data_IF_168117478479
#
_entry.id   IF_168117478479
#
_cell.length_a   1.000
_cell.length_b   1.000
_cell.length_c   1.000
_cell.angle_alpha   90.00
_cell.angle_beta   90.00
_cell.angle_gamma   90.00
#
_symmetry.space_group_name_H-M   'P 1'
#
loop_
_entity.id
_entity.type
_entity.pdbx_description
1 polymer ?
#
# COMPACT_ATOMS: atom_id res chain seq x y z
N UNK A 1 6.47 9.80 15.60
CA UNK A 1 7.30 8.70 14.49
C UNK A 1 6.20 8.17 13.43
N UNK A 2 6.07 8.24 12.01
CA UNK A 2 5.31 7.73 11.17
C UNK A 2 6.17 6.57 10.41
N UNK A 3 5.36 5.05 10.38
CA UNK A 3 5.86 4.31 9.84
C UNK A 3 4.89 3.80 8.39
N UNK A 4 5.26 3.80 7.24
CA UNK A 4 4.89 3.22 6.08
C UNK A 4 4.88 1.88 5.98
N UNK A 5 3.33 1.41 6.18
CA UNK A 5 3.12 -0.24 5.84
C UNK A 5 2.60 -0.82 4.23
N UNK A 6 3.90 -1.12 3.64
CA UNK A 6 3.64 -1.25 2.17
C UNK A 6 3.46 -2.94 1.65
N UNK A 7 2.25 -3.03 1.36
CA UNK A 7 1.11 -4.04 1.91
C UNK A 7 1.64 -4.91 -0.18
N UNK A 8 2.73 -6.00 0.03
CA UNK A 8 2.79 -6.58 -1.02
C UNK A 8 2.66 -8.49 -1.14
N UNK A 9 1.40 -8.75 -0.12
CA UNK A 9 1.39 -10.17 0.30
C UNK A 9 0.74 -10.72 -0.37
N UNK A 10 -0.26 -10.06 -1.79
CA UNK A 10 -0.90 -10.29 -2.62
C UNK A 10 -0.75 -11.46 -3.42
N UNK A 11 -1.37 -12.80 -3.36
CA UNK A 11 -0.83 -14.24 -4.68
C UNK A 11 -1.66 -13.43 -6.13
N UNK A 12 -1.68 -12.40 -6.09
CA UNK A 12 -2.06 -11.83 -7.59
C UNK A 12 -2.69 -12.39 -8.55
N UNK A 13 -4.18 -13.14 -8.13
CA UNK A 13 -4.73 -14.42 -8.77
C UNK A 13 -5.33 -14.15 -9.99
N UNK A 14 -5.86 -12.16 -10.28
CA UNK A 14 -6.94 -12.11 -10.64
C UNK A 14 -5.75 -11.63 -12.33
N UNK A 15 -4.40 -11.76 -12.12
CA UNK A 15 -3.32 -11.14 -12.93
C UNK A 15 -2.36 -12.44 -13.36
N UNK A 16 -3.06 -13.51 -14.17
CA UNK A 16 -2.38 -14.77 -14.30
C UNK A 16 -0.87 -13.89 -15.24
N UNK A 17 0.71 -13.34 -14.88
CA UNK A 17 1.51 -12.85 -15.64
C UNK A 17 2.18 -14.80 -16.63
N UNK A 18 1.69 -14.22 -17.75
CA UNK A 18 2.71 -15.53 -18.70
C UNK A 18 4.19 -16.12 -17.89
N UNK A 19 4.80 -15.59 -17.33
CA UNK A 19 5.60 -15.76 -16.41
C UNK A 19 5.40 -16.46 -15.29
N UNK A 20 4.87 -16.50 -14.40
CA UNK A 20 4.75 -17.15 -13.19
C UNK A 20 5.36 -16.34 -11.97
N UNK A 21 5.74 -15.13 -12.28
CA UNK A 21 6.05 -13.54 -11.56
C UNK A 21 4.43 -13.22 -10.62
N UNK A 22 4.97 -13.31 -9.48
CA UNK A 22 4.23 -12.31 -8.57
C UNK A 22 3.57 -10.64 -9.15
N UNK A 23 2.67 -10.61 -9.29
CA UNK A 23 2.29 -8.76 -9.89
C UNK A 23 3.32 -7.90 -9.45
N UNK A 24 3.71 -7.99 -8.07
CA UNK A 24 4.52 -6.61 -7.54
C UNK A 24 6.17 -6.77 -7.82
N UNK A 25 6.67 -7.84 -9.00
CA UNK A 25 7.60 -7.99 -9.06
C UNK A 25 7.58 -7.93 -10.84
N UNK A 26 7.00 -7.52 -11.31
CA UNK A 26 6.66 -7.33 -12.85
C UNK A 26 7.45 -5.71 -12.97
N UNK A 27 8.55 -5.80 -13.72
CA UNK A 27 8.95 -4.48 -14.17
C UNK A 27 8.42 -3.48 -15.31
N UNK A 28 8.24 -2.49 -15.05
CA UNK A 28 8.16 -1.05 -15.83
C UNK A 28 9.35 -0.03 -16.11
N UNK A 29 9.60 -0.13 -17.25
CA UNK A 29 10.82 0.59 -17.56
C UNK A 29 12.29 -0.18 -17.10
N UNK A 30 12.64 -1.51 -16.57
CA UNK A 30 13.86 -1.79 -16.25
C UNK A 30 13.88 -2.05 -14.88
N UNK A 31 12.90 -1.71 -14.08
CA UNK A 31 12.52 -1.53 -12.52
C UNK A 31 11.11 -1.68 -11.82
N UNK A 32 11.40 -3.22 -11.30
CA UNK A 32 10.00 -3.60 -10.57
C UNK A 32 9.13 -2.72 -9.91
N UNK A 33 7.46 -2.58 -10.03
CA UNK A 33 6.57 -2.31 -9.63
C UNK A 33 6.76 -1.94 -7.85
N UNK A 34 7.18 -2.83 -7.24
CA UNK A 34 7.49 -3.11 -5.60
C UNK A 34 8.67 -1.86 -5.39
N UNK A 35 9.27 -1.60 -6.60
CA UNK A 35 10.73 -0.76 -6.21
C UNK A 35 10.46 0.54 -6.04
N UNK A 36 9.60 0.90 -7.66
CA UNK A 36 8.92 2.54 -7.59
C UNK A 36 8.06 2.19 -6.46
N UNK A 37 7.52 1.58 -6.08
CA UNK A 37 6.62 1.97 -4.67
C UNK A 37 7.76 2.34 -3.53
N UNK A 38 8.20 1.56 -2.91
CA UNK A 38 8.96 1.94 -1.72
C UNK A 38 9.97 2.99 -1.80
N UNK A 39 10.60 3.36 -2.96
CA UNK A 39 11.57 4.30 -3.65
C UNK A 39 10.35 6.10 -3.15
N UNK A 40 8.95 5.94 -3.24
CA UNK A 40 8.46 6.91 -2.87
C UNK A 40 8.24 7.67 -1.57
N UNK A 41 8.22 6.64 -0.85
CA UNK A 41 8.26 6.40 0.63
C UNK A 41 9.56 6.62 1.06
N UNK A 42 10.89 6.54 1.16
CA UNK A 42 12.14 6.20 0.95
C UNK A 42 12.63 8.21 0.75
N UNK A 43 11.84 8.29 -0.37
CA UNK A 43 11.91 9.89 -0.57
C UNK A 43 11.41 10.78 -0.05
N UNK A 44 9.78 10.47 0.96
CA UNK A 44 9.45 11.44 1.66
C UNK A 44 9.80 11.80 2.71
N UNK A 45 9.41 13.08 3.43
CA UNK A 45 10.29 13.62 4.82
C UNK A 45 9.13 12.82 5.47
N UNK A 46 7.78 13.02 5.58
CA UNK A 46 7.10 12.46 6.45
C UNK A 46 6.95 10.95 6.84
N UNK A 47 7.50 10.33 6.02
CA UNK A 47 8.11 8.59 6.49
C UNK A 47 9.37 8.56 7.11
N UNK A 48 9.58 8.33 8.49
CA UNK A 48 10.58 8.06 9.22
C UNK A 48 11.16 6.06 9.12
N UNK A 49 10.38 5.30 9.07
CA UNK A 49 10.34 3.66 8.92
C UNK A 49 9.75 3.15 7.62
N UNK A 50 9.96 2.02 7.34
CA UNK A 50 9.18 1.53 6.68
C UNK A 50 9.09 -0.27 7.10
N UNK A 51 8.17 -0.50 6.68
CA UNK A 51 7.74 -2.08 7.05
C UNK A 51 7.25 -2.31 5.64
N UNK A 52 7.67 -3.73 5.09
CA UNK A 52 7.33 -3.85 3.79
C UNK A 52 6.50 -5.36 4.27
N UNK A 53 5.29 -5.98 3.92
CA UNK A 53 4.62 -6.91 4.16
C UNK A 53 4.74 -7.85 2.83
N UNK A 54 5.16 -8.95 2.43
CA UNK A 54 4.99 -9.62 1.80
C UNK A 54 4.55 -11.30 2.48
N UNK A 55 4.71 -12.27 1.15
CA UNK A 55 4.13 -13.29 1.39
C UNK A 55 5.79 -14.24 1.70
N UNK A 56 5.82 -14.98 2.69
CA UNK A 56 6.90 -16.11 3.50
C UNK A 56 8.00 -16.30 2.29
N UNK A 57 7.29 -16.65 1.05
CA UNK A 57 8.08 -17.56 0.01
C UNK A 57 8.89 -16.81 -0.52
N UNK A 58 8.61 -15.43 -1.02
CA UNK A 58 8.43 -14.49 -1.35
C UNK A 58 9.96 -13.80 -0.94
N UNK A 59 10.50 -13.90 0.40
CA UNK A 59 11.39 -13.31 1.13
C UNK A 59 12.90 -13.55 0.51
N UNK A 60 13.05 -14.14 0.14
CA UNK A 60 14.76 -14.69 -0.69
C UNK A 60 14.77 -13.96 -1.65
N UNK A 61 13.60 -14.02 -2.97
CA UNK A 61 13.43 -13.13 -4.14
C UNK A 61 13.76 -11.67 -3.54
N UNK A 62 13.07 -11.25 -2.97
CA UNK A 62 12.67 -9.94 -2.33
C UNK A 62 13.83 -9.42 -1.66
N UNK A 63 14.48 -9.73 -0.64
CA UNK A 63 15.83 -9.48 -0.35
C UNK A 63 17.14 -9.31 -1.28
N UNK A 64 17.31 -10.70 -2.57
CA UNK A 64 18.26 -10.24 -3.51
C UNK A 64 17.87 -9.28 -4.24
N UNK A 65 16.92 -9.31 -4.49
CA UNK A 65 16.34 -8.49 -5.94
C UNK A 65 15.86 -7.46 -6.04
N UNK A 66 15.32 -6.56 -4.73
CA UNK A 66 14.32 -5.48 -4.25
C UNK A 66 15.53 -4.40 -3.59
N UNK A 67 15.55 -5.54 -1.65
CA UNK A 67 16.00 -4.90 -0.98
C UNK A 67 17.57 -3.91 -1.15
N UNK A 68 18.28 -5.02 -1.63
CA UNK A 68 19.29 -4.31 -2.41
C UNK A 68 19.92 -3.38 -2.87
N UNK A 69 18.45 -3.20 -3.90
CA UNK A 69 18.68 -2.09 -4.62
C UNK A 69 17.96 -0.36 -3.85
N UNK A 70 17.88 -0.78 -2.74
CA UNK A 70 16.63 0.49 -1.94
C UNK A 70 17.51 1.26 -1.60
N UNK A 71 18.06 2.27 -1.84
CA UNK A 71 19.09 3.78 -1.10
C UNK A 71 18.45 4.70 -0.73
N UNK A 72 18.40 4.04 0.87
CA UNK A 72 17.99 4.79 2.33
C UNK A 72 18.57 4.90 3.43
N UNK A 73 18.43 5.59 4.27
CA UNK A 73 18.89 6.07 5.86
C UNK A 73 17.99 5.33 6.39
N UNK A 74 16.60 5.06 6.18
CA UNK A 74 15.27 5.13 6.83
C UNK A 74 14.97 3.28 7.33
N UNK A 75 14.99 3.11 8.27
CA UNK A 75 15.05 1.71 8.88
C UNK A 75 14.14 1.05 7.75
N UNK A 76 14.27 -0.22 7.46
CA UNK A 76 13.44 -0.97 6.75
C UNK A 76 13.08 -2.86 7.53
N UNK A 77 11.86 -2.77 8.26
CA UNK A 77 11.26 -3.89 8.40
C UNK A 77 10.19 -4.83 7.85
N UNK A 78 10.70 -6.03 7.33
CA UNK A 78 9.65 -6.93 6.63
C UNK A 78 8.66 -7.86 7.81
N UNK A 79 7.63 -7.57 7.79
CA UNK A 79 6.91 -8.75 7.85
C UNK A 79 6.04 -9.02 6.62
N UNK A 80 5.69 -10.74 7.56
CA UNK A 80 4.81 -11.72 6.22
C UNK A 80 3.16 -11.58 6.37
N UNK A 81 2.69 -11.35 5.10
CA UNK A 81 1.20 -11.06 4.79
C UNK A 81 -0.03 -12.20 5.91
N UNK A 82 -1.14 -11.50 6.07
CA UNK A 82 -2.09 -13.08 6.76
C UNK A 82 -2.66 -13.62 5.04
N UNK A 83 -3.97 -14.54 5.41
CA UNK A 83 -4.88 -15.11 4.69
C UNK A 83 -5.51 -13.50 4.03
N UNK A 84 -5.97 -12.80 4.58
CA UNK A 84 -6.91 -11.58 3.99
C UNK A 84 -5.40 -10.07 4.16
N UNK A 85 -5.99 -9.41 3.17
CA UNK A 85 -5.85 -8.07 3.14
C UNK A 85 -5.64 -7.14 4.10
N UNK A 86 -6.77 -7.28 5.76
CA UNK A 86 -6.36 -7.00 6.77
C UNK A 86 -5.66 -7.70 7.46
N UNK A 87 -5.16 -8.47 7.78
CA UNK A 87 -4.67 -9.57 8.42
C UNK A 87 -3.47 -9.06 7.96
N UNK A 88 -2.93 -9.06 6.48
CA UNK A 88 -1.30 -8.31 6.37
C UNK A 88 -1.13 -6.82 6.64
N UNK A 89 -2.30 -6.00 6.73
CA UNK A 89 -2.15 -4.56 7.29
C UNK A 89 -1.86 -4.29 8.53
N UNK A 90 -2.69 -5.48 9.25
CA UNK A 90 -2.09 -5.62 10.83
C UNK A 90 -0.90 -6.14 11.06
N UNK A 91 -0.59 -6.98 10.39
CA UNK A 91 0.75 -7.57 11.02
C UNK A 91 1.74 -6.61 10.30
N UNK A 92 1.77 -5.89 9.55
CA UNK A 92 2.65 -4.40 9.13
C UNK A 92 2.56 -3.37 10.19
N UNK A 93 1.82 -3.68 10.77
CA UNK A 93 0.91 -2.75 12.10
C UNK A 93 2.05 -2.65 13.30
N UNK A 94 2.05 -4.57 13.63
CA UNK A 94 2.65 -5.10 15.04
C UNK A 94 4.21 -5.10 14.60
N UNK A 95 4.57 -5.08 13.33
CA UNK A 95 5.89 -4.98 13.07
C UNK A 95 6.83 -3.38 12.99
N UNK A 96 5.58 -2.50 12.74
CA UNK A 96 6.06 -0.87 13.07
C UNK A 96 7.09 -1.28 14.59
N UNK A 97 8.19 -0.07 14.62
CA UNK A 97 8.02 0.24 16.04
C UNK A 97 7.16 1.06 17.04
N UNK A 98 7.44 0.89 18.12
CA UNK A 98 5.81 0.68 19.18
C UNK A 98 5.94 2.63 19.57
N UNK A 99 7.03 3.23 18.91
CA UNK A 99 6.98 4.97 19.19
C UNK A 99 6.17 5.32 17.95
N UNK A 100 5.66 4.67 16.94
CA UNK A 100 5.31 5.02 16.16
C UNK A 100 3.48 5.52 16.18
N UNK A 101 3.36 6.66 16.25
CA UNK A 101 2.08 7.56 16.62
C UNK A 101 1.13 7.44 15.26
N UNK A 102 1.55 7.56 14.19
CA UNK A 102 1.01 7.45 12.27
C UNK A 102 1.79 6.28 11.99
N UNK A 103 0.43 6.03 11.22
CA UNK A 103 0.90 4.73 9.94
C UNK A 103 0.06 5.05 8.56
N UNK A 104 0.49 5.12 7.63
CA UNK A 104 0.40 4.79 6.35
C UNK A 104 0.44 3.48 5.51
N UNK A 105 -0.62 3.36 5.09
CA UNK A 105 -1.05 1.86 4.68
C UNK A 105 -1.05 1.78 2.92
N UNK A 106 -0.02 1.38 1.96
CA UNK A 106 -0.24 1.67 0.70
C UNK A 106 -0.22 0.04 0.11
N UNK A 107 -0.45 0.48 -0.85
CA UNK A 107 -0.42 -1.43 -1.68
C UNK A 107 0.97 -0.78 -2.59
N UNK A 108 1.86 -2.29 -2.39
CA UNK A 108 3.06 -2.40 -2.87
C UNK A 108 2.65 -2.02 -4.84
N UNK A 109 1.89 -1.98 -5.21
CA UNK A 109 1.53 -2.07 -6.68
C UNK A 109 1.33 -0.88 -6.95
N UNK A 110 0.92 0.10 -6.24
CA UNK A 110 0.74 1.36 -6.67
C UNK A 110 1.50 2.85 -7.15
N UNK A 111 2.65 2.28 -7.71
CA UNK A 111 3.66 3.14 -7.94
C UNK A 111 3.84 4.64 -8.37
N UNK A 112 2.13 4.95 -8.47
CA UNK A 112 2.48 6.42 -8.88
C UNK A 112 1.67 7.43 -7.62
N UNK A 113 2.03 7.06 -6.32
CA UNK A 113 1.45 8.16 -5.73
C UNK A 113 2.89 9.08 -5.87
N UNK A 114 1.80 10.17 -5.32
CA UNK A 114 3.08 11.63 -5.43
C UNK A 114 3.19 11.60 -4.05
N UNK A 115 4.75 12.26 -3.88
CA UNK A 115 5.15 13.21 -2.72
C UNK A 115 4.26 13.82 -1.21
N UNK A 116 3.71 14.48 -2.37
CA UNK A 116 3.22 15.69 -1.89
C UNK A 116 1.20 15.10 -1.38
N UNK A 117 1.28 13.73 -2.17
CA UNK A 117 0.24 13.29 -1.38
C UNK A 117 0.63 12.23 0.25
N UNK A 118 1.42 11.60 -0.07
CA UNK A 118 1.99 11.35 1.41
C UNK A 118 2.04 11.97 2.36
N UNK A 119 2.53 13.39 2.34
CA UNK A 119 2.67 14.02 3.24
C UNK A 119 1.83 14.84 3.98
N UNK A 120 0.87 15.13 2.91
CA UNK A 120 -0.41 15.35 2.98
C UNK A 120 -1.66 14.41 3.82
N UNK A 121 -1.45 13.05 3.67
CA UNK A 121 -2.29 12.19 4.22
C UNK A 121 -1.97 12.17 5.59
N UNK A 122 -0.11 12.02 5.31
CA UNK A 122 0.32 11.90 7.03
C UNK A 122 -0.38 13.32 7.93
N UNK A 123 -0.26 14.00 7.59
CA UNK A 123 -0.21 15.51 7.98
C UNK A 123 -1.56 15.51 8.45
N UNK A 124 -3.24 15.00 7.82
CA UNK A 124 -3.81 15.20 8.11
C UNK A 124 -4.72 13.95 8.82
N UNK A 125 -4.01 12.66 8.73
CA UNK A 125 -4.15 11.89 10.04
C UNK A 125 -3.62 12.02 11.32
N UNK A 126 -2.24 12.74 11.50
CA UNK A 126 -2.26 13.24 12.24
C UNK A 126 -2.93 14.23 13.24
N UNK A 127 -3.82 14.68 12.56
CA UNK A 127 -4.59 16.28 12.78
C UNK A 127 -6.04 15.45 13.20
N UNK A 128 -6.45 14.04 13.01
CA UNK A 128 -7.75 14.38 12.31
C UNK A 128 -7.59 12.84 13.13
N UNK A 129 -6.90 12.14 13.10
CA UNK A 129 -7.02 10.75 14.00
C UNK A 129 -7.16 9.83 13.09
N UNK A 130 -7.36 10.27 12.07
CA UNK A 130 -7.82 9.48 10.47
C UNK A 130 -7.92 10.17 9.26
N UNK A 131 -7.47 9.08 8.32
CA UNK A 131 -7.57 10.30 6.89
C UNK A 131 -7.32 9.07 5.99
N UNK A 132 -8.27 9.21 4.34
CA UNK A 132 -7.66 8.23 3.30
C UNK A 132 -7.96 9.28 2.08
N UNK A 133 -6.96 8.86 1.04
CA UNK A 133 -7.02 9.24 -0.39
C UNK A 133 -8.62 8.95 -0.93
N UNK A 134 -9.02 9.80 -1.19
CA UNK A 134 -10.45 9.06 -2.68
C UNK A 134 -10.15 10.48 -3.57
N UNK A 135 -11.38 9.97 -4.39
CA UNK A 135 -11.67 10.67 -5.55
C UNK A 135 -13.39 10.76 -5.28
N UNK A 136 -14.13 12.23 -6.03
CA UNK A 136 -15.16 11.83 -6.09
C UNK A 136 -15.51 11.12 -7.15
N UNK A 137 -16.81 10.90 -7.16
CA UNK A 137 -17.51 9.90 -8.32
C UNK A 137 -17.91 10.71 -9.40
N UNK A 138 -17.36 10.32 -10.36
CA UNK A 138 -18.35 10.75 -11.61
C UNK A 138 -19.52 10.38 -11.70
N UNK A 139 -19.35 8.67 -11.31
CA UNK A 139 -21.02 7.74 -11.86
C UNK A 139 -21.78 7.82 -10.82
N UNK A 140 -23.01 7.62 -11.52
CA UNK A 140 -24.40 7.51 -10.49
C UNK A 140 -24.43 5.78 -10.08
N UNK A 141 -23.89 6.01 -8.38
CA UNK A 141 -23.49 4.73 -7.78
C UNK A 141 -25.17 4.18 -7.71
N UNK A 142 -25.05 2.50 -7.57
CA UNK A 142 -26.63 2.20 -7.28
C UNK A 142 -26.47 1.25 -6.17
N UNK A 143 -27.01 1.05 -5.23
CA UNK A 143 -27.05 -0.07 -4.19
C UNK A 143 -28.03 -1.28 -4.88
N UNK A 144 -27.12 -2.27 -4.56
CA UNK A 144 -28.40 -3.50 -4.98
C UNK A 144 -28.47 -4.38 -4.10
N UNK A 145 -29.76 -4.70 -3.71
CA UNK A 145 -29.73 -6.20 -2.57
C UNK A 145 -30.76 -7.09 -3.74
N UNK A 146 -30.34 -8.13 -4.11
CA UNK A 146 -30.96 -9.19 -4.74
C UNK A 146 -31.57 -9.31 -5.87
N UNK A 147 -30.31 -8.31 -6.44
CA UNK A 147 -30.67 -7.63 -8.33
C UNK A 147 -31.51 -6.79 -8.56
N UNK A 148 -32.25 -6.13 -7.82
CA UNK A 148 -33.03 -4.87 -7.28
C UNK A 148 -32.48 -3.76 -6.87
N UNK A 149 -32.51 -2.58 -7.64
CA UNK A 149 -31.81 -1.53 -7.26
C UNK A 149 -32.65 -0.99 -5.77
N UNK A 150 -31.80 -0.85 -4.63
CA UNK A 150 -32.55 -0.16 -3.03
C UNK A 150 -32.52 0.77 -3.27
N UNK A 151 -31.16 1.48 -3.95
CA UNK A 151 -31.42 3.22 -3.56
C UNK A 151 -30.16 3.25 -4.45
N UNK A 152 -29.94 5.24 -4.75
CA UNK A 152 -29.04 5.45 -5.35
C UNK A 152 -29.00 6.65 -4.59
N UNK A 153 -28.03 6.81 -3.51
CA UNK A 153 -27.06 7.85 -3.34
C UNK A 153 -26.62 8.67 -3.68
N UNK A 154 -26.87 9.83 -3.29
CA UNK A 154 -26.30 11.20 -3.59
C UNK A 154 -24.77 11.16 -4.02
N UNK A 155 -24.45 11.84 -5.48
CA UNK A 155 -23.38 11.61 -6.04
C UNK A 155 -22.45 12.66 -5.10
N UNK A 156 -22.71 13.37 -4.76
CA UNK A 156 -21.52 14.29 -4.40
C UNK A 156 -21.23 13.81 -2.93
N UNK A 157 -21.90 13.06 -1.83
CA UNK A 157 -21.55 12.05 -0.71
C UNK A 157 -20.67 10.97 -1.45
N UNK A 158 -20.70 10.44 -2.69
CA UNK A 158 -19.94 8.68 -2.58
C UNK A 158 -18.56 9.29 -3.49
N UNK A 159 -17.41 8.80 -2.71
CA UNK A 159 -15.95 8.82 -3.08
C UNK A 159 -15.20 7.49 -3.23
N UNK A 160 -14.49 7.37 -4.40
CA UNK A 160 -13.94 5.98 -4.54
C UNK A 160 -12.50 5.82 -4.21
#
# INVERSE_FOLDING_TARGET
MTSAIIVAAGKGTRMKSAAGVSKQYIEIMRKPVILRTIEKFTESEAVDEIVIVLMKDDEAYFRENILSKIKTEKPIKLAYGGKERFESSLNGIRASSQDSETVLIHDGVRPFVKLSEIEKLAAKAKETGAAVMAVKSKDTVKLVSDGMIESTPDRESVYL
#
